data_IF_428339627592
#
_entry.id   IF_428339627592
#
_cell.length_a   1.000
_cell.length_b   1.000
_cell.length_c   1.000
_cell.angle_alpha   90.00
_cell.angle_beta   90.00
_cell.angle_gamma   90.00
#
_symmetry.space_group_name_H-M   'P 1'
#
loop_
_entity.id
_entity.type
_entity.pdbx_description
1 polymer ?
#
# COMPACT_ATOMS: atom_id res chain seq x y z
N UNK A 1 16.05 -25.35 -4.12
CA UNK A 1 15.68 -23.67 -4.59
C UNK A 1 14.76 -23.32 -2.83
N UNK A 2 15.21 -22.39 -2.11
CA UNK A 2 14.43 -22.15 -1.29
C UNK A 2 13.08 -20.98 -1.56
N UNK A 3 11.89 -21.49 -0.95
CA UNK A 3 10.85 -20.24 -1.63
C UNK A 3 10.75 -19.68 -1.15
N UNK A 4 10.82 -18.60 -1.79
CA UNK A 4 10.50 -16.82 -1.37
C UNK A 4 9.99 -16.85 -0.12
N UNK A 5 10.47 -16.21 0.88
CA UNK A 5 9.25 -15.80 1.94
C UNK A 5 7.92 -15.05 1.18
N UNK A 6 7.05 -14.94 1.66
CA UNK A 6 5.82 -14.49 1.24
C UNK A 6 5.30 -12.94 2.37
N UNK A 7 5.17 -11.92 1.79
CA UNK A 7 5.11 -10.85 2.31
C UNK A 7 3.53 -10.97 2.94
N UNK A 8 3.57 -10.80 3.77
CA UNK A 8 1.74 -10.92 4.49
C UNK A 8 1.21 -9.33 5.02
N UNK A 9 2.31 -8.55 4.95
CA UNK A 9 1.45 -6.82 6.00
C UNK A 9 2.37 -6.10 5.93
N UNK A 10 2.11 -5.19 6.28
CA UNK A 10 3.09 -4.14 7.04
C UNK A 10 2.87 -3.80 8.32
N UNK A 11 3.56 -3.43 9.24
CA UNK A 11 3.73 -2.78 10.74
C UNK A 11 4.82 -1.66 11.09
N UNK A 12 4.25 -0.60 11.79
CA UNK A 12 5.30 -0.01 12.37
C UNK A 12 6.11 -0.59 13.54
N UNK A 13 7.15 -0.05 12.86
CA UNK A 13 8.52 -0.74 14.06
C UNK A 13 8.16 -0.27 15.08
N UNK A 14 8.56 -1.21 16.28
CA UNK A 14 8.10 -0.58 17.61
C UNK A 14 9.03 0.19 18.67
N UNK A 15 10.16 0.04 17.53
CA UNK A 15 11.89 1.08 17.71
C UNK A 15 11.90 2.38 17.28
N UNK A 16 11.53 2.41 15.96
CA UNK A 16 11.57 3.72 15.32
C UNK A 16 10.16 4.23 14.88
N UNK A 17 8.82 3.71 14.63
CA UNK A 17 8.03 3.99 13.96
C UNK A 17 7.85 3.86 12.80
N UNK A 18 9.10 3.47 12.18
CA UNK A 18 9.16 3.19 10.50
C UNK A 18 8.39 2.01 10.17
N UNK A 19 8.02 1.74 9.01
CA UNK A 19 6.34 0.87 8.25
C UNK A 19 7.66 -0.24 7.89
N UNK A 20 7.61 -1.25 8.08
CA UNK A 20 8.15 -2.85 8.06
C UNK A 20 7.39 -3.56 7.22
N UNK A 21 7.87 -4.00 6.86
CA UNK A 21 7.23 -5.61 5.73
C UNK A 21 6.97 -6.46 6.71
N UNK A 22 6.67 -7.38 6.97
CA UNK A 22 6.16 -8.71 7.67
C UNK A 22 6.14 -9.49 6.39
N UNK A 23 6.87 -10.31 6.47
CA UNK A 23 7.07 -11.54 5.96
C UNK A 23 6.51 -13.10 6.77
N UNK A 24 6.33 -14.18 6.19
CA UNK A 24 6.17 -15.34 6.72
C UNK A 24 7.18 -16.11 6.10
N UNK A 25 7.41 -16.63 7.19
CA UNK A 25 8.79 -17.81 7.60
C UNK A 25 8.59 -19.09 6.58
N UNK A 26 9.19 -20.24 6.54
CA UNK A 26 8.99 -21.23 6.05
C UNK A 26 8.20 -21.96 7.42
N UNK A 27 8.66 -22.29 8.47
CA UNK A 27 7.85 -22.34 9.53
C UNK A 27 5.86 -22.17 9.99
N UNK A 28 6.08 -20.83 9.21
CA UNK A 28 4.29 -20.47 8.83
C UNK A 28 4.25 -19.12 9.86
N UNK A 29 5.21 -19.01 10.68
CA UNK A 29 5.66 -17.71 11.49
C UNK A 29 5.48 -16.65 10.91
N UNK A 30 4.89 -15.32 11.74
CA UNK A 30 5.49 -13.71 11.13
C UNK A 30 7.00 -13.46 11.60
N UNK A 31 7.85 -12.93 10.55
CA UNK A 31 8.59 -12.44 10.66
C UNK A 31 8.59 -10.50 10.14
N UNK A 32 8.81 -10.30 11.33
CA UNK A 32 9.24 -8.47 10.76
C UNK A 32 11.20 -7.60 11.15
N UNK A 33 11.63 -7.40 10.15
CA UNK A 33 12.70 -6.79 10.22
C UNK A 33 13.11 -5.09 9.64
N UNK A 34 13.15 -4.40 10.50
CA UNK A 34 13.10 -2.96 10.39
C UNK A 34 14.94 -2.93 9.67
N UNK A 35 14.83 -1.68 8.50
CA UNK A 35 16.01 -1.50 7.94
C UNK A 35 16.52 -0.86 8.31
N UNK A 36 16.12 0.33 9.05
CA UNK A 36 16.68 1.62 9.76
C UNK A 36 17.17 1.43 10.85
N UNK A 37 16.69 0.29 12.00
CA UNK A 37 17.17 0.09 13.33
C UNK A 37 17.66 -1.27 13.45
N UNK A 38 17.60 -1.93 12.13
CA UNK A 38 18.02 -3.56 12.56
C UNK A 38 17.47 -4.46 13.47
N UNK A 39 16.17 -3.31 14.43
CA UNK A 39 15.56 -4.35 15.49
C UNK A 39 14.56 -5.13 14.49
N UNK A 40 14.70 -6.82 14.54
CA UNK A 40 13.71 -7.77 14.68
C UNK A 40 13.02 -8.36 15.23
N UNK A 41 11.84 -8.53 14.80
CA UNK A 41 10.65 -9.36 15.21
C UNK A 41 10.10 -10.46 14.95
N UNK A 42 10.58 -11.48 15.55
CA UNK A 42 10.09 -13.46 15.16
C UNK A 42 9.51 -13.64 15.74
N UNK A 43 8.03 -14.82 15.05
CA UNK A 43 7.74 -15.02 16.15
C UNK A 43 7.76 -16.90 16.36
N UNK A 44 8.07 -16.55 17.28
CA UNK A 44 8.59 -18.15 18.05
C UNK A 44 7.36 -19.24 18.11
N UNK A 45 6.14 -19.03 18.01
CA UNK A 45 4.79 -19.81 18.91
C UNK A 45 3.50 -18.60 18.78
N UNK A 46 2.57 -19.50 18.60
CA UNK A 46 0.99 -18.88 17.74
C UNK A 46 0.64 -17.64 18.79
N UNK A 47 0.88 -17.49 20.01
CA UNK A 47 0.48 -16.48 21.04
C UNK A 47 1.70 -15.19 20.57
N UNK A 48 2.74 -15.10 19.94
CA UNK A 48 3.59 -14.38 19.35
C UNK A 48 3.11 -13.94 18.08
N UNK A 49 2.88 -14.88 17.16
CA UNK A 49 2.34 -14.74 15.39
C UNK A 49 0.71 -14.10 15.43
N UNK A 50 0.08 -14.64 16.43
CA UNK A 50 -1.10 -13.42 16.66
C UNK A 50 -0.80 -12.01 17.22
N UNK A 51 -0.16 -11.69 18.14
CA UNK A 51 0.43 -10.53 18.60
C UNK A 51 0.87 -9.81 17.31
N UNK A 52 1.81 -10.36 16.10
CA UNK A 52 2.29 -9.71 15.01
C UNK A 52 1.24 -8.87 13.97
N UNK A 53 0.20 -9.83 14.21
CA UNK A 53 -0.80 -9.85 12.94
C UNK A 53 -1.70 -9.37 13.16
N UNK A 54 -1.92 -9.19 14.97
CA UNK A 54 -3.04 -8.02 15.33
C UNK A 54 -2.40 -6.87 15.20
N UNK A 55 -1.29 -6.59 15.06
CA UNK A 55 -0.24 -5.09 14.58
C UNK A 55 -0.32 -5.23 13.68
N UNK A 56 -0.47 -6.07 12.63
CA UNK A 56 0.08 -5.57 11.70
C UNK A 56 -1.04 -4.97 10.29
N UNK A 57 -1.00 -4.16 9.43
CA UNK A 57 -1.70 -3.83 8.74
C UNK A 57 -1.52 -5.23 7.59
N UNK A 58 -2.64 -5.77 7.00
CA UNK A 58 -2.79 -6.89 5.90
C UNK A 58 -2.18 -5.95 4.58
N UNK A 59 -1.74 -6.39 3.69
CA UNK A 59 -1.48 -5.33 2.24
C UNK A 59 -2.66 -6.64 1.50
N UNK A 60 -3.37 -5.77 1.55
CA UNK A 60 -4.59 -5.53 0.79
C UNK A 60 -4.12 -5.89 -0.71
N UNK A 61 -3.81 -6.95 -1.50
CA UNK A 61 -3.77 -7.00 -2.81
C UNK A 61 -5.22 -6.73 -3.33
N UNK A 62 -4.89 -6.06 -4.76
CA UNK A 62 -6.68 -5.52 -5.01
C UNK A 62 -7.46 -4.49 -4.02
N UNK A 63 -7.24 -3.33 -3.76
CA UNK A 63 -8.43 -2.35 -4.37
C UNK A 63 -7.14 -0.99 -5.11
N UNK A 64 -7.30 -1.86 -6.60
CA UNK A 64 -7.32 -0.16 -7.65
C UNK A 64 -8.13 0.76 -7.31
N UNK A 65 -7.93 2.22 -7.25
CA UNK A 65 -8.55 2.65 -7.23
C UNK A 65 -9.76 2.85 -8.36
N UNK A 66 -11.05 2.92 -8.32
CA UNK A 66 -11.70 2.47 -9.28
C UNK A 66 -11.12 3.72 -10.28
N UNK A 67 -11.25 3.65 -11.76
CA UNK A 67 -10.83 4.66 -12.55
C UNK A 67 -12.07 5.83 -12.45
N UNK A 68 -11.43 7.13 -11.53
CA UNK A 68 -12.24 8.16 -11.63
C UNK A 68 -13.21 8.40 -13.39
N UNK A 69 -14.13 8.22 -13.60
CA UNK A 69 -14.85 9.29 -14.62
C UNK A 69 -14.77 10.57 -14.93
N UNK A 70 -13.49 10.79 -15.87
CA UNK A 70 -13.12 11.80 -16.36
C UNK A 70 -14.38 12.75 -16.64
N UNK A 71 -14.73 14.05 -15.95
CA UNK A 71 -15.71 14.98 -16.43
C UNK A 71 -15.69 15.00 -17.66
N UNK A 72 -17.31 14.80 -18.24
CA UNK A 72 -17.58 14.93 -19.74
C UNK A 72 -17.64 16.62 -20.08
N UNK A 73 -16.48 16.48 -20.75
CA UNK A 73 -17.08 18.60 -20.98
C UNK A 73 -17.33 18.46 -21.99
N UNK A 74 -18.48 19.07 -21.34
CA UNK A 74 -19.79 19.62 -22.71
C UNK A 74 -18.80 20.54 -23.69
N UNK A 75 -19.46 20.37 -24.77
CA UNK A 75 -18.97 21.32 -26.32
C UNK A 75 -19.26 22.86 -25.91
N UNK A 76 -18.53 23.65 -25.73
CA UNK A 76 -18.57 25.00 -25.58
C UNK A 76 -19.39 25.75 -26.88
N UNK A 77 -20.71 26.04 -27.01
CA UNK A 77 -21.00 26.64 -28.03
C UNK A 77 -20.49 27.66 -28.42
N UNK A 78 -19.14 27.74 -29.71
CA UNK A 78 -18.66 28.81 -30.40
C UNK A 78 -20.00 29.61 -31.06
N UNK A 79 -20.28 31.16 -30.07
CA UNK A 79 -20.86 32.10 -30.77
C UNK A 79 -19.83 32.83 -31.65
N UNK A 80 -19.66 32.70 -32.39
CA UNK A 80 -18.65 33.52 -33.74
C UNK A 80 -19.87 34.70 -33.46
N UNK A 81 -19.72 35.92 -32.77
CA UNK A 81 -20.37 36.57 -32.97
C UNK A 81 -19.38 37.68 -33.78
N UNK A 82 -19.24 37.94 -34.96
CA UNK A 82 -18.31 38.91 -35.73
C UNK A 82 -19.27 40.06 -36.67
N UNK A 83 -19.31 41.14 -35.77
CA UNK A 83 -19.69 42.45 -36.18
C UNK A 83 -18.15 43.06 -36.76
N UNK A 84 -18.77 43.78 -37.83
CA UNK A 84 -17.84 44.87 -38.93
C UNK A 84 -16.55 45.07 -38.63
N UNK A 85 -15.68 45.09 -39.97
CA UNK A 85 -14.54 46.07 -40.35
C UNK A 85 -14.73 45.69 -41.80
N UNK A 86 -14.51 47.11 -42.35
CA UNK A 86 -14.57 47.89 -43.32
C UNK A 86 -14.44 47.28 -44.50
N UNK A 87 -15.08 47.65 -45.90
CA UNK A 87 -14.51 49.10 -46.41
C UNK A 87 -15.81 49.66 -46.88
#
# INVERSE_FOLDING_TARGET
MAKPMQKIGRMACTCCGEVIPVKQQANGFAIATCNYCDNKLQAFGQTADSHIRAKMTPVSSDSAPAPTLAPVVAPVQEKKSAFSLFN
#
